data_IF_184015497664
#
_entry.id   IF_184015497664
#
_cell.length_a   1.000
_cell.length_b   1.000
_cell.length_c   1.000
_cell.angle_alpha   90.00
_cell.angle_beta   90.00
_cell.angle_gamma   90.00
#
_symmetry.space_group_name_H-M   'P 1'
#
loop_
_entity.id
_entity.type
_entity.pdbx_description
1 polymer ?
#
# COMPACT_ATOMS: atom_id res chain seq x y z
N UNK A 1 15.43 22.30 3.69
CA UNK A 1 14.73 22.60 2.74
C UNK A 1 14.41 21.92 1.74
N UNK A 2 15.71 21.57 1.32
CA UNK A 2 15.84 20.44 -0.07
C UNK A 2 15.34 19.31 -0.44
N UNK A 3 15.65 18.65 1.00
CA UNK A 3 15.28 17.14 0.88
C UNK A 3 13.44 17.21 1.26
N UNK A 4 12.90 17.83 1.89
CA UNK A 4 11.13 17.71 1.77
C UNK A 4 10.57 17.40 0.39
N UNK A 5 11.08 18.73 -0.44
CA UNK A 5 10.90 18.52 -1.86
C UNK A 5 10.88 17.55 -2.96
N UNK A 6 11.89 16.97 -2.47
CA UNK A 6 12.39 15.94 -3.36
C UNK A 6 11.19 14.69 -2.93
N UNK A 7 11.05 14.46 -1.86
CA UNK A 7 10.19 13.54 -1.30
C UNK A 7 8.18 14.06 -1.66
N UNK A 8 7.94 15.16 -1.61
CA UNK A 8 6.84 15.87 -2.30
C UNK A 8 6.63 15.05 -3.61
N UNK A 9 7.52 15.47 -4.55
CA UNK A 9 8.08 15.42 -5.87
C UNK A 9 7.71 13.93 -5.70
N UNK A 10 8.17 12.85 -5.33
CA UNK A 10 8.01 11.70 -5.52
C UNK A 10 6.25 11.02 -5.15
N UNK A 11 5.90 11.37 -4.64
CA UNK A 11 4.70 11.20 -4.06
C UNK A 11 3.49 11.89 -5.19
N UNK A 12 4.21 12.87 -5.20
CA UNK A 12 3.20 13.58 -6.53
C UNK A 12 3.65 12.87 -7.58
N UNK A 13 4.69 12.19 -8.25
CA UNK A 13 5.54 11.63 -9.70
C UNK A 13 4.27 10.28 -9.69
N UNK A 14 4.50 9.63 -8.13
CA UNK A 14 3.86 8.44 -8.11
C UNK A 14 2.35 8.70 -8.24
N UNK A 15 1.52 9.61 -7.83
CA UNK A 15 0.15 10.04 -7.93
C UNK A 15 -0.27 10.31 -9.36
N UNK A 16 1.06 11.13 -10.10
CA UNK A 16 0.63 11.29 -11.65
C UNK A 16 1.30 10.27 -12.41
N UNK A 17 1.81 9.52 -12.12
CA UNK A 17 2.25 8.39 -13.01
C UNK A 17 0.94 7.29 -13.36
N UNK A 18 0.37 7.26 -11.93
CA UNK A 18 -0.64 6.35 -12.06
C UNK A 18 -2.22 6.77 -13.06
N UNK A 19 -1.97 7.38 -13.31
CA UNK A 19 -3.49 7.97 -14.26
C UNK A 19 -3.25 7.73 -15.74
N UNK A 20 -3.34 6.59 -16.07
CA UNK A 20 -3.18 6.14 -17.73
C UNK A 20 -4.53 7.00 -18.15
N UNK A 21 -3.73 8.01 -19.20
CA UNK A 21 -5.21 8.25 -20.67
C UNK A 21 -5.80 7.39 -20.28
N UNK A 22 -7.38 7.10 -20.01
CA UNK A 22 -8.07 5.70 -20.60
C UNK A 22 -8.19 5.40 -22.11
N UNK A 23 -7.59 4.89 -22.92
CA UNK A 23 -7.67 4.24 -23.87
C UNK A 23 -8.01 2.80 -23.66
N UNK A 24 -9.24 2.82 -24.18
CA UNK A 24 -9.98 1.29 -23.84
C UNK A 24 -9.20 0.32 -24.66
N UNK A 25 -9.20 -0.21 -23.99
CA UNK A 25 -8.72 -1.76 -24.78
C UNK A 25 -9.40 -3.00 -23.68
N UNK A 26 -9.83 -4.01 -24.26
CA UNK A 26 -9.95 -5.12 -23.35
C UNK A 26 -9.47 -5.96 -22.62
N UNK A 27 -8.13 -5.53 -21.99
CA UNK A 27 -7.78 -6.35 -20.61
C UNK A 27 -7.39 -5.28 -19.45
N UNK A 28 -8.17 -5.46 -18.51
CA UNK A 28 -8.02 -4.29 -17.11
C UNK A 28 -6.29 -5.08 -17.04
N UNK A 29 -5.95 -4.13 -17.13
CA UNK A 29 -4.28 -4.11 -16.28
C UNK A 29 -4.23 -3.72 -14.87
N UNK A 30 -3.79 -4.78 -13.96
CA UNK A 30 -3.66 -4.84 -12.99
C UNK A 30 -3.06 -3.64 -11.91
N UNK A 31 -2.30 -3.05 -13.02
CA UNK A 31 -1.52 -1.85 -13.13
C UNK A 31 -2.80 -0.31 -13.17
N UNK A 32 -3.64 -0.52 -14.06
CA UNK A 32 -4.49 0.36 -14.32
C UNK A 32 -5.20 0.34 -13.06
N UNK A 33 -6.01 -0.89 -12.48
CA UNK A 33 -6.82 -0.92 -12.01
C UNK A 33 -6.17 -0.60 -10.50
N UNK A 34 -4.96 -0.96 -10.11
CA UNK A 34 -4.82 -0.78 -9.03
C UNK A 34 -4.27 0.89 -8.60
N UNK A 35 -4.30 1.51 -9.78
CA UNK A 35 -3.73 2.46 -9.77
C UNK A 35 -5.13 3.32 -9.68
N UNK A 36 -5.97 3.08 -9.98
CA UNK A 36 -7.49 3.29 -10.03
C UNK A 36 -7.81 3.35 -8.50
N UNK A 37 -7.61 2.63 -8.10
CA UNK A 37 -8.15 1.95 -6.70
C UNK A 37 -7.36 2.96 -5.41
N UNK A 38 -5.99 3.40 -5.52
CA UNK A 38 -5.39 3.73 -4.73
C UNK A 38 -5.31 5.53 -5.29
N UNK A 39 -6.23 5.64 -6.07
CA UNK A 39 -5.75 7.35 -6.65
C UNK A 39 -7.03 7.85 -5.96
N UNK A 40 -8.37 6.80 -6.01
CA UNK A 40 -9.65 7.25 -5.61
C UNK A 40 -9.23 7.32 -4.18
N UNK A 41 -8.81 6.39 -3.17
CA UNK A 41 -8.81 6.20 -1.97
C UNK A 41 -7.47 7.80 -1.66
N UNK A 42 -6.85 8.83 -2.54
CA UNK A 42 -6.02 9.47 -2.14
C UNK A 42 -6.80 10.71 -2.78
N UNK A 43 -7.61 10.77 -3.70
CA UNK A 43 -8.84 11.76 -4.17
C UNK A 43 -9.78 11.94 -3.44
N UNK A 44 -10.21 10.92 -2.60
CA UNK A 44 -11.32 11.08 -1.50
C UNK A 44 -11.01 11.86 -0.34
N UNK A 45 -9.61 11.88 -0.22
CA UNK A 45 -9.04 12.79 0.80
C UNK A 45 -7.66 13.11 1.02
N UNK A 46 -6.94 14.08 0.19
CA UNK A 46 -5.81 13.92 -0.32
C UNK A 46 -5.11 14.78 1.07
N UNK A 47 -5.54 16.47 1.66
CA UNK A 47 -4.97 16.24 2.54
C UNK A 47 -4.65 15.62 3.98
N UNK A 48 -5.26 14.54 4.26
CA UNK A 48 -5.30 13.98 5.22
C UNK A 48 -4.30 12.58 4.97
N UNK A 49 -4.52 12.37 3.36
CA UNK A 49 -3.49 11.42 2.75
C UNK A 49 -2.07 11.79 3.03
N UNK A 50 -1.71 13.20 2.23
CA UNK A 50 -0.45 13.75 2.36
C UNK A 50 -0.24 13.77 4.15
N UNK A 51 -0.63 14.26 4.78
CA UNK A 51 -0.45 14.69 6.45
C UNK A 51 -0.54 13.13 7.01
N UNK A 52 -0.98 12.36 7.00
CA UNK A 52 -0.35 10.48 7.18
C UNK A 52 0.89 10.32 6.69
N UNK A 53 0.89 10.14 5.49
CA UNK A 53 2.16 10.22 4.98
C UNK A 53 3.41 11.05 5.50
N UNK A 54 3.64 11.90 5.66
CA UNK A 54 4.24 12.45 6.55
C UNK A 54 4.70 12.10 7.82
N UNK A 55 3.55 11.99 8.58
CA UNK A 55 3.92 11.58 9.68
C UNK A 55 4.48 10.27 10.23
N UNK A 56 4.02 9.46 8.85
CA UNK A 56 4.80 8.34 8.78
C UNK A 56 6.17 8.07 8.58
N UNK A 57 6.30 9.06 7.63
CA UNK A 57 8.27 8.82 6.85
C UNK A 57 8.62 9.72 8.37
N UNK A 58 8.26 10.88 9.09
CA UNK A 58 9.07 11.10 10.19
C UNK A 58 8.96 10.19 11.51
N UNK A 59 7.87 9.18 12.07
CA UNK A 59 7.83 7.99 12.81
C UNK A 59 8.86 6.99 12.32
N UNK A 60 8.66 6.85 11.05
CA UNK A 60 10.01 6.12 10.91
C UNK A 60 11.53 6.43 10.74
N UNK A 61 11.92 7.73 10.60
CA UNK A 61 13.20 8.06 11.16
C UNK A 61 13.47 8.05 12.41
N UNK A 62 12.68 8.23 13.28
CA UNK A 62 12.61 8.41 14.78
C UNK A 62 13.19 6.49 15.19
N UNK A 63 12.32 5.83 15.10
CA UNK A 63 12.57 4.62 15.45
C UNK A 63 11.84 3.63 14.20
N UNK A 64 13.21 3.00 13.72
CA UNK A 64 12.61 1.81 12.69
C UNK A 64 11.41 0.84 13.09
N UNK A 65 12.40 0.37 13.90
CA UNK A 65 11.67 -1.13 14.32
C UNK A 65 9.95 -0.81 14.88
N UNK A 66 9.85 0.33 15.45
CA UNK A 66 8.40 0.74 15.85
C UNK A 66 7.74 1.09 14.33
N UNK A 67 8.14 1.71 13.66
CA UNK A 67 7.42 2.06 12.72
C UNK A 67 7.25 0.10 11.22
N UNK A 68 8.18 -0.62 11.55
CA UNK A 68 7.65 -1.60 10.86
C UNK A 68 6.96 -2.75 11.57
N UNK A 69 7.03 -2.20 12.90
CA UNK A 69 6.02 -2.74 13.93
C UNK A 69 4.77 -2.32 13.54
N UNK A 70 4.30 -0.99 13.83
CA UNK A 70 3.26 -0.94 13.85
C UNK A 70 2.38 -0.52 11.55
N UNK A 71 3.56 -1.21 10.94
CA UNK A 71 3.33 -1.01 9.91
C UNK A 71 2.34 -2.51 9.14
N UNK A 72 3.18 -3.44 10.30
CA UNK A 72 3.48 -5.22 10.00
C UNK A 72 1.26 -5.08 10.58
N UNK A 73 1.10 -4.42 11.95
CA UNK A 73 0.09 -4.63 12.56
C UNK A 73 -1.13 -3.90 11.87
N UNK A 74 -1.13 -2.70 11.07
CA UNK A 74 -1.84 -2.19 10.11
C UNK A 74 -2.03 -3.41 8.74
N UNK A 75 -0.92 -3.71 8.13
CA UNK A 75 -1.41 -4.67 7.15
C UNK A 75 -2.42 -6.01 7.65
N UNK A 76 -2.18 -6.45 8.94
CA UNK A 76 -2.73 -7.79 9.34
C UNK A 76 -4.36 -6.72 9.68
N UNK A 77 -4.61 -5.91 10.02
CA UNK A 77 -5.96 -5.52 10.16
C UNK A 77 -6.63 -4.88 9.02
N UNK A 78 -6.19 -4.68 7.76
CA UNK A 78 -6.80 -4.90 6.57
C UNK A 78 -6.62 -6.34 5.72
N UNK A 79 -5.91 -7.17 5.80
CA UNK A 79 -5.76 -8.47 5.49
C UNK A 79 -6.76 -9.64 6.41
N UNK A 80 -6.83 -8.77 8.05
CA UNK A 80 -8.46 -9.65 8.54
C UNK A 80 -9.87 -8.90 8.00
N UNK A 81 -9.76 -7.70 7.37
CA UNK A 81 -10.52 -7.35 6.96
C UNK A 81 -11.26 -8.04 5.37
N UNK A 82 -10.12 -8.50 4.86
CA UNK A 82 -10.57 -9.30 3.52
C UNK A 82 -11.09 -10.87 4.20
N UNK A 83 -10.48 -11.49 4.97
CA UNK A 83 -10.94 -12.89 5.35
C UNK A 83 -12.38 -12.38 5.98
N UNK A 84 -12.53 -11.74 6.90
CA UNK A 84 -14.11 -11.33 7.31
C UNK A 84 -15.15 -11.02 6.39
N UNK A 85 -14.98 -10.53 5.14
CA UNK A 85 -15.44 -9.98 3.94
C UNK A 85 -15.81 -10.99 2.73
N UNK A 86 -14.83 -12.35 3.09
CA UNK A 86 -14.97 -13.45 2.43
C UNK A 86 -16.14 -14.25 2.55
N UNK A 87 -16.74 -14.78 1.55
CA UNK A 87 -17.70 -15.66 0.99
C UNK A 87 -17.29 -17.03 1.72
N UNK A 88 -18.31 -18.41 1.84
CA UNK A 88 -18.15 -19.13 3.23
C UNK A 88 -17.26 -19.68 2.03
N UNK A 89 -17.79 -20.21 1.01
CA UNK A 89 -17.52 -21.26 -0.02
C UNK A 89 -15.83 -20.38 -0.59
N UNK A 90 -15.44 -19.47 -0.62
CA UNK A 90 -14.08 -19.05 -0.88
C UNK A 90 -12.87 -18.36 0.51
N UNK A 91 -13.63 -18.43 1.59
CA UNK A 91 -12.71 -18.91 3.00
C UNK A 91 -11.76 -19.33 2.84
N UNK A 92 -11.20 -20.06 2.88
CA UNK A 92 -10.00 -20.77 2.44
C UNK A 92 -9.04 -20.17 1.72
N UNK A 93 -9.15 -19.80 0.77
CA UNK A 93 -8.77 -19.79 -0.73
C UNK A 93 -8.29 -18.13 0.03
N UNK A 94 -9.38 -17.14 0.09
CA UNK A 94 -8.80 -16.10 1.21
C UNK A 94 -7.25 -16.09 2.42
N UNK A 95 -8.26 -17.08 2.72
CA UNK A 95 -7.17 -16.57 4.21
C UNK A 95 -5.26 -17.30 4.04
N UNK A 96 -5.10 -18.44 2.47
CA UNK A 96 -4.17 -18.58 2.40
C UNK A 96 -3.86 -17.40 1.31
N UNK A 97 -4.57 -17.02 0.54
CA UNK A 97 -3.89 -15.86 -0.08
C UNK A 97 -3.10 -14.25 0.54
N UNK A 98 -4.55 -14.14 1.91
CA UNK A 98 -4.05 -13.13 2.73
C UNK A 98 -2.91 -13.42 3.68
N UNK A 99 -2.43 -14.77 4.02
CA UNK A 99 -1.51 -15.30 4.28
C UNK A 99 -0.39 -15.23 3.83
N UNK A 100 0.05 -15.47 2.03
CA UNK A 100 0.84 -14.84 1.48
C UNK A 100 1.27 -13.41 1.33
N UNK A 101 -0.13 -12.64 1.15
CA UNK A 101 0.34 -11.13 1.17
C UNK A 101 1.16 -10.87 2.32
N UNK A 102 0.79 -11.04 3.22
CA UNK A 102 1.44 -11.17 4.73
C UNK A 102 2.97 -11.15 5.02
N UNK A 103 3.19 -12.28 4.51
CA UNK A 103 4.61 -12.39 4.13
C UNK A 103 5.58 -11.70 3.11
N UNK A 104 4.85 -11.85 2.04
CA UNK A 104 5.69 -10.55 0.96
C UNK A 104 5.92 -9.67 1.61
N UNK A 105 4.71 -8.85 2.48
CA UNK A 105 5.09 -7.57 3.07
C UNK A 105 6.04 -7.74 4.09
N UNK A 106 5.91 -8.48 4.90
CA UNK A 106 7.00 -8.58 5.78
C UNK A 106 8.44 -8.95 5.41
N UNK A 107 8.71 -9.69 4.26
CA UNK A 107 9.91 -10.17 3.72
C UNK A 107 10.61 -8.48 2.73
N UNK A 108 9.41 -7.46 2.04
CA UNK A 108 9.75 -6.51 2.15
C UNK A 108 10.20 -5.48 3.41
N UNK A 109 9.56 -5.30 3.95
CA UNK A 109 9.44 -4.52 5.57
C UNK A 109 11.37 -4.53 6.12
N UNK A 110 11.68 -6.10 6.50
CA UNK A 110 12.96 -6.73 6.27
C UNK A 110 13.91 -6.24 5.65
N UNK A 111 13.87 -6.64 4.20
CA UNK A 111 14.40 -6.40 3.17
C UNK A 111 14.87 -5.12 3.35
N UNK A 112 14.06 -3.56 3.48
CA UNK A 112 14.19 -2.51 3.54
C UNK A 112 15.25 -2.06 4.59
N UNK A 113 14.95 -2.79 5.61
CA UNK A 113 15.60 -2.69 6.63
C UNK A 113 17.27 -3.21 7.08
N UNK A 114 17.51 -4.63 6.31
CA UNK A 114 18.52 -5.20 6.31
C UNK A 114 19.62 -4.01 5.35
N UNK A 115 19.03 -2.99 4.52
CA UNK A 115 20.20 -2.25 3.43
C UNK A 115 20.33 -0.99 4.31
N UNK A 116 19.93 -0.64 5.65
CA UNK A 116 20.37 0.34 6.37
C UNK A 116 20.15 1.66 5.62
N UNK A 117 19.10 1.29 5.01
CA UNK A 117 18.79 2.80 4.56
C UNK A 117 17.33 3.04 5.38
N UNK A 118 17.35 4.39 6.19
CA UNK A 118 15.90 4.51 6.82
C UNK A 118 15.12 4.96 6.05
N UNK A 119 15.42 5.98 4.88
CA UNK A 119 14.47 6.53 3.79
C UNK A 119 13.79 5.54 3.27
N UNK A 120 14.56 4.29 2.81
CA UNK A 120 14.18 2.88 2.13
C UNK A 120 12.90 2.64 2.94
N UNK A 121 13.30 2.35 4.15
CA UNK A 121 12.54 1.70 5.21
C UNK A 121 10.80 2.51 5.52
N UNK A 122 11.01 3.85 5.48
CA UNK A 122 9.78 4.69 5.38
C UNK A 122 9.16 4.54 4.00
N UNK A 123 9.60 4.32 2.88
CA UNK A 123 9.34 4.45 2.08
C UNK A 123 8.15 3.32 1.28
N UNK A 124 9.50 1.82 2.07
CA UNK A 124 8.15 0.59 1.75
C UNK A 124 6.90 0.85 2.76
N UNK A 125 7.34 1.28 3.96
CA UNK A 125 6.19 1.47 4.75
C UNK A 125 5.20 2.28 4.63
N UNK A 126 5.51 3.44 4.21
CA UNK A 126 4.49 3.99 3.30
C UNK A 126 3.66 3.51 2.38
N UNK A 127 4.15 2.84 1.20
CA UNK A 127 3.26 2.24 0.22
C UNK A 127 2.76 1.09 1.11
N UNK A 128 3.12 0.32 1.61
CA UNK A 128 2.04 -1.03 2.23
C UNK A 128 0.81 -0.17 3.32
N UNK A 129 1.44 0.99 3.92
CA UNK A 129 -0.14 1.45 4.56
C UNK A 129 -0.79 2.19 3.50
N UNK A 130 -0.47 2.66 2.55
CA UNK A 130 -1.35 3.04 1.68
C UNK A 130 -2.36 1.91 0.61
N UNK A 131 -1.51 0.61 0.73
CA UNK A 131 -2.61 -0.35 0.01
C UNK A 131 -3.19 -1.04 0.85
N UNK A 132 -2.96 -0.74 2.29
CA UNK A 132 -3.91 -1.32 3.55
C UNK A 132 -5.23 -0.57 3.58
N UNK A 133 -4.76 1.14 3.53
CA UNK A 133 -5.98 1.94 3.20
C UNK A 133 -6.89 1.71 2.55
N UNK A 134 -6.53 1.26 1.45
CA UNK A 134 -7.33 0.89 -0.20
C UNK A 134 -8.14 0.00 0.33
N UNK A 135 -7.78 -1.51 1.27
CA UNK A 135 -8.50 -2.63 1.99
C UNK A 135 -9.02 -1.93 2.24
N UNK A 136 -9.17 -1.22 3.46
CA UNK A 136 -10.09 -0.82 4.24
C UNK A 136 -11.26 -0.27 4.23
N UNK A 137 -10.98 0.46 2.98
CA UNK A 137 -11.84 1.69 2.30
C UNK A 137 -12.78 0.50 1.40
N UNK A 138 -12.20 -0.01 0.88
CA UNK A 138 -13.21 -0.84 0.04
C UNK A 138 -14.65 -1.72 0.40
N UNK A 139 -15.40 -1.93 -0.15
CA UNK A 139 -16.39 -2.25 -0.02
C UNK A 139 -16.30 -3.86 0.13
N UNK A 140 -17.08 -4.66 1.02
CA UNK A 140 -16.68 -5.95 1.58
C UNK A 140 -16.40 -6.90 0.34
N UNK A 141 -17.07 -6.93 -0.72
CA UNK A 141 -17.17 -7.42 -2.10
C UNK A 141 -15.26 -7.20 -2.76
N UNK A 142 -15.47 -6.21 -2.79
CA UNK A 142 -14.56 -5.21 -3.50
C UNK A 142 -12.76 -5.76 -2.76
N UNK A 143 -12.86 -5.98 -1.48
CA UNK A 143 -11.71 -6.03 -0.58
C UNK A 143 -11.00 -7.15 -0.94
N UNK A 144 -11.11 -8.61 -1.67
CA UNK A 144 -10.55 -9.40 -1.89
C UNK A 144 -8.98 -8.80 -3.12
N UNK A 145 -10.15 -8.08 -4.02
CA UNK A 145 -9.27 -7.33 -5.29
C UNK A 145 -8.55 -6.31 -5.01
N UNK A 146 -8.80 -5.39 -4.08
CA UNK A 146 -7.99 -4.14 -3.55
C UNK A 146 -6.90 -4.74 -2.91
N UNK A 147 -6.72 -5.66 -2.13
CA UNK A 147 -6.05 -6.33 -1.60
C UNK A 147 -4.68 -6.87 -2.78
N UNK A 148 -5.25 -8.03 -3.71
CA UNK A 148 -4.56 -8.34 -5.06
C UNK A 148 -3.74 -7.18 -5.59
N UNK A 149 -4.32 -6.46 -5.72
CA UNK A 149 -3.95 -5.25 -7.35
C UNK A 149 -3.11 -4.41 -6.39
N UNK A 150 -3.29 -3.55 -4.59
CA UNK A 150 -2.94 -2.33 -4.40
C UNK A 150 -1.07 -2.81 -3.77
N UNK A 151 -1.69 -4.42 -3.15
CA UNK A 151 -0.37 -5.23 -2.54
C UNK A 151 0.31 -5.22 -3.38
N UNK A 152 0.59 -5.51 -4.86
CA UNK A 152 0.73 -6.62 -5.94
C UNK A 152 1.81 -4.67 -5.97
N UNK A 153 1.11 -3.81 -6.27
CA UNK A 153 1.82 -2.63 -6.46
C UNK A 153 3.10 -1.90 -5.67
N UNK A 154 2.59 -2.16 -4.32
CA UNK A 154 3.31 -1.93 -3.05
C UNK A 154 4.89 -2.77 -3.38
N UNK A 155 4.51 -4.34 -3.48
CA UNK A 155 5.96 -4.87 -3.10
C UNK A 155 6.13 -4.63 -4.89
N UNK A 156 6.16 -3.62 -5.82
CA UNK A 156 6.84 -3.97 -7.22
C UNK A 156 8.19 -2.70 -6.48
N UNK A 157 9.49 -3.34 -7.14
CA UNK A 157 10.61 -2.18 -7.18
C UNK A 157 10.33 -0.69 -7.17
N UNK A 158 10.34 -0.09 -5.83
CA UNK A 158 10.51 1.19 -5.83
C UNK A 158 11.49 1.71 -6.20
N UNK A 159 11.65 2.09 -7.88
CA UNK A 159 12.90 2.42 -8.51
C UNK A 159 13.62 3.69 -7.79
#
# INVERSE_FOLDING_TARGET
>A
MAKSMALILVVIAVAVMLVPAVESTDKLDPYAVGGFILGRHIAENPQASIVSMLKSAAKCRVNIDRCISETNDYIRKALDGVVAAALPAKKKETEEATLVQTNIAADHLVSAKATGDVDKVATVSITYRMAADAVLEASPDEKFLAMKVTFKLAADPIA
#
